data_IF_054093644765
#
_entry.id   IF_054093644765
#
_cell.length_a   1.000
_cell.length_b   1.000
_cell.length_c   1.000
_cell.angle_alpha   90.00
_cell.angle_beta   90.00
_cell.angle_gamma   90.00
#
_symmetry.space_group_name_H-M   'P 1'
#
loop_
_entity.id
_entity.type
_entity.pdbx_description
1 polymer ?
#
# COMPACT_ATOMS: atom_id res chain seq x y z
N UNK A 1 -47.88 8.75 3.32
CA UNK A 1 -46.23 8.27 2.57
C UNK A 1 -45.60 9.06 3.00
N UNK A 2 -44.47 9.02 4.34
CA UNK A 2 -43.56 9.96 4.60
C UNK A 2 -42.68 10.02 4.24
N UNK A 3 -41.82 10.89 3.33
CA UNK A 3 -40.69 11.02 3.00
C UNK A 3 -39.63 11.03 3.71
N UNK A 4 -38.79 10.47 4.42
CA UNK A 4 -37.31 10.55 5.77
C UNK A 4 -36.62 11.87 5.07
N UNK A 5 -36.41 12.49 5.67
CA UNK A 5 -35.09 13.11 5.44
C UNK A 5 -33.67 12.76 4.96
N UNK A 6 -32.99 12.52 3.84
CA UNK A 6 -31.72 12.60 3.54
C UNK A 6 -30.88 13.13 4.67
N UNK A 7 -30.61 11.91 5.57
CA UNK A 7 -29.08 12.67 6.42
C UNK A 7 -27.79 13.14 6.03
N UNK A 8 -27.74 14.11 6.66
CA UNK A 8 -26.75 15.28 6.53
C UNK A 8 -25.25 14.56 7.23
N UNK A 9 -24.33 14.73 6.43
CA UNK A 9 -23.21 14.00 6.60
C UNK A 9 -22.50 14.73 7.87
N UNK A 10 -22.02 13.85 9.07
CA UNK A 10 -21.48 14.96 10.17
C UNK A 10 -20.17 14.99 9.79
N UNK A 11 -20.37 16.29 10.84
CA UNK A 11 -19.03 17.22 10.70
C UNK A 11 -17.84 16.67 10.15
N UNK A 12 -17.57 15.25 10.73
CA UNK A 12 -16.27 14.45 10.62
C UNK A 12 -16.27 13.97 9.29
N UNK A 13 -17.14 13.95 8.55
CA UNK A 13 -17.12 12.85 7.18
C UNK A 13 -16.65 14.58 5.71
N UNK A 14 -17.52 15.41 6.73
CA UNK A 14 -17.70 16.87 5.43
C UNK A 14 -16.04 17.15 5.97
N UNK A 15 -14.99 17.23 6.52
CA UNK A 15 -13.88 17.54 7.03
C UNK A 15 -13.18 16.91 6.64
N UNK A 16 -13.18 15.62 6.35
CA UNK A 16 -12.23 14.13 5.71
C UNK A 16 -12.86 14.68 3.92
N UNK A 17 -13.89 14.18 4.05
CA UNK A 17 -13.83 15.25 2.13
C UNK A 17 -13.28 16.36 1.65
N UNK A 18 -13.65 17.32 2.25
CA UNK A 18 -12.95 18.30 2.29
C UNK A 18 -11.33 18.61 1.98
N UNK A 19 -10.60 17.77 3.23
CA UNK A 19 -9.74 17.30 3.10
C UNK A 19 -9.01 16.84 1.58
N UNK A 20 -9.53 15.70 1.62
CA UNK A 20 -9.23 14.84 0.15
C UNK A 20 -9.31 16.07 -0.98
N UNK A 21 -10.62 16.51 -1.16
CA UNK A 21 -11.13 17.20 -2.44
C UNK A 21 -9.69 18.17 -2.26
N UNK A 22 -9.38 18.72 -1.38
CA UNK A 22 -7.94 20.34 -1.21
C UNK A 22 -7.05 18.75 -1.44
N UNK A 23 -6.45 18.17 -1.22
CA UNK A 23 -5.52 17.60 -1.42
C UNK A 23 -5.56 17.38 -3.07
N UNK A 24 -6.54 16.54 -3.81
CA UNK A 24 -6.76 16.38 -5.20
C UNK A 24 -6.59 17.70 -5.97
N UNK A 25 -7.30 19.04 -5.70
CA UNK A 25 -6.68 19.93 -6.28
C UNK A 25 -5.29 20.86 -6.11
N UNK A 26 -4.67 20.38 -5.20
CA UNK A 26 -3.22 20.89 -5.10
C UNK A 26 -2.34 19.95 -5.60
N UNK A 27 -2.97 18.86 -6.33
CA UNK A 27 -2.06 17.72 -7.69
C UNK A 27 -2.26 18.67 -8.83
N UNK A 28 -3.28 19.10 -8.97
CA UNK A 28 -3.73 19.17 -10.37
C UNK A 28 -2.52 20.11 -11.14
N UNK A 29 -1.66 20.88 -10.14
CA UNK A 29 -0.84 22.42 -10.76
C UNK A 29 0.69 22.26 -10.98
N UNK A 30 1.36 20.24 -10.62
CA UNK A 30 2.87 20.51 -10.78
C UNK A 30 3.24 19.65 -12.07
N UNK A 31 2.67 19.01 -12.47
CA UNK A 31 2.56 18.49 -13.78
C UNK A 31 3.42 19.10 -15.30
N UNK A 32 4.22 19.95 -15.02
CA UNK A 32 4.87 20.48 -16.09
C UNK A 32 6.39 19.63 -16.23
N UNK A 33 6.09 19.02 -17.73
CA UNK A 33 6.95 18.45 -18.25
C UNK A 33 8.11 17.22 -17.73
N UNK A 34 7.72 16.56 -16.49
CA UNK A 34 8.79 15.82 -15.78
C UNK A 34 8.82 14.69 -16.41
N UNK A 35 10.22 14.10 -16.94
CA UNK A 35 10.32 12.46 -17.78
C UNK A 35 10.47 11.86 -16.15
N UNK A 36 9.19 10.51 -16.35
CA UNK A 36 9.07 9.58 -15.30
C UNK A 36 9.71 8.36 -16.01
N UNK A 37 10.02 7.27 -14.86
CA UNK A 37 10.09 6.06 -15.71
C UNK A 37 8.89 5.11 -15.80
N UNK A 38 8.49 4.61 -16.91
CA UNK A 38 7.90 3.52 -17.46
C UNK A 38 7.40 2.46 -16.53
N UNK A 39 8.74 1.81 -15.98
CA UNK A 39 8.43 0.80 -14.80
C UNK A 39 9.16 1.32 -13.78
N UNK A 40 9.01 1.02 -12.85
CA UNK A 40 9.51 0.75 -11.22
C UNK A 40 9.22 -0.17 -10.56
N UNK A 41 10.26 -1.18 -10.12
CA UNK A 41 10.75 -2.01 -9.54
C UNK A 41 10.87 -1.98 -8.10
N UNK A 42 10.34 -1.95 -7.30
CA UNK A 42 10.39 -2.05 -5.58
C UNK A 42 10.94 -3.67 -4.92
N UNK A 43 11.92 -3.67 -4.03
CA UNK A 43 12.09 -4.90 -2.85
C UNK A 43 12.42 -4.46 -1.98
N UNK A 44 12.08 -4.67 -0.84
CA UNK A 44 12.60 -4.44 0.21
C UNK A 44 12.23 -5.51 1.43
N UNK A 45 12.61 -5.08 2.57
CA UNK A 45 12.40 -5.14 3.67
C UNK A 45 10.99 -4.92 4.44
N UNK A 46 10.04 -5.69 4.81
CA UNK A 46 8.68 -5.50 5.55
C UNK A 46 8.64 -5.56 6.96
N UNK A 47 8.00 -4.60 8.10
CA UNK A 47 7.94 -4.78 9.40
C UNK A 47 5.99 -5.00 9.36
N UNK A 48 5.47 -5.92 10.13
CA UNK A 48 3.28 -5.84 9.92
C UNK A 48 3.68 -5.97 11.42
N UNK A 49 2.54 -4.90 12.07
CA UNK A 49 2.16 -4.87 13.03
C UNK A 49 0.44 -5.87 12.99
N UNK A 50 0.30 -6.86 13.23
CA UNK A 50 -1.33 -7.32 13.01
C UNK A 50 -1.70 -6.88 14.88
N UNK A 51 -2.71 -6.94 14.34
CA UNK A 51 -3.67 -6.90 15.68
C UNK A 51 -4.11 -8.43 15.46
N UNK A 52 -3.58 -9.46 16.65
CA UNK A 52 -4.12 -10.62 17.04
C UNK A 52 -4.96 -11.17 18.19
N UNK A 53 -5.74 -10.08 18.57
CA UNK A 53 -7.11 -10.18 19.64
C UNK A 53 -8.08 -10.78 19.14
N UNK A 54 -8.00 -10.99 17.58
CA UNK A 54 -9.23 -11.49 16.89
C UNK A 54 -8.98 -13.39 17.35
N UNK A 55 -7.46 -13.64 17.29
CA UNK A 55 -7.56 -15.15 17.31
C UNK A 55 -7.06 -15.36 18.95
N UNK A 56 -7.38 -15.03 19.88
CA UNK A 56 -7.48 -15.05 21.37
C UNK A 56 -5.83 -14.81 21.85
N UNK A 57 -4.77 -14.19 20.89
CA UNK A 57 -3.37 -13.97 21.63
C UNK A 57 -3.52 -12.99 22.31
N UNK A 58 -3.12 -12.42 23.63
CA UNK A 58 -3.22 -10.87 24.62
C UNK A 58 -2.26 -10.03 24.15
N UNK A 59 -1.60 -10.16 22.80
CA UNK A 59 -0.67 -8.96 22.19
C UNK A 59 -0.72 -8.57 20.88
N UNK A 60 -0.21 -7.47 20.42
CA UNK A 60 -0.03 -7.35 18.67
C UNK A 60 1.08 -8.49 18.45
N UNK A 61 0.81 -9.04 17.31
CA UNK A 61 1.93 -9.88 16.87
C UNK A 61 3.24 -8.89 15.80
N UNK A 62 4.21 -8.94 15.99
CA UNK A 62 4.86 -8.29 15.22
C UNK A 62 5.27 -9.37 13.82
N UNK A 63 4.98 -9.09 12.85
CA UNK A 63 6.02 -10.38 11.65
C UNK A 63 6.83 -9.37 10.87
N UNK A 64 7.73 -9.71 10.52
CA UNK A 64 9.00 -9.76 9.48
C UNK A 64 8.70 -10.32 8.10
N UNK A 65 9.55 -9.61 6.90
CA UNK A 65 9.12 -10.56 6.05
C UNK A 65 10.34 -9.47 4.77
N UNK A 66 9.05 -9.75 3.18
CA UNK A 66 9.65 -8.64 2.38
C UNK A 66 8.65 -8.18 1.62
N UNK A 67 8.91 -7.01 0.87
CA UNK A 67 7.93 -6.50 0.08
C UNK A 67 8.07 -6.27 -1.44
N UNK A 68 7.54 -6.66 -2.33
CA UNK A 68 7.73 -6.39 -3.37
C UNK A 68 7.30 -5.69 -4.56
N UNK A 69 6.85 -4.63 -5.36
CA UNK A 69 5.75 -4.11 -5.63
C UNK A 69 6.39 -3.62 -7.54
N UNK A 70 5.61 -3.85 -8.17
CA UNK A 70 5.78 -3.45 -9.71
C UNK A 70 5.29 -2.44 -9.91
N UNK A 71 5.87 -0.77 -10.45
CA UNK A 71 4.92 -0.25 -10.86
C UNK A 71 4.43 0.43 -12.42
N UNK A 72 3.81 -0.11 -13.21
CA UNK A 72 3.20 0.93 -14.33
C UNK A 72 2.67 2.32 -14.01
N UNK A 73 3.72 2.98 -14.75
CA UNK A 73 3.66 4.65 -15.16
C UNK A 73 3.08 4.49 -16.28
N UNK A 74 1.30 5.22 -15.98
CA UNK A 74 0.68 5.40 -17.81
C UNK A 74 0.90 6.92 -18.07
N UNK A 75 0.99 7.70 -17.14
CA UNK A 75 1.37 8.98 -16.71
C UNK A 75 2.57 9.63 -16.04
N UNK A 76 2.92 10.53 -15.88
CA UNK A 76 4.26 11.11 -14.99
C UNK A 76 3.86 10.98 -13.71
N UNK A 77 2.50 11.29 -13.36
CA UNK A 77 1.74 11.35 -11.83
C UNK A 77 1.03 10.19 -11.44
N UNK A 78 0.60 9.22 -12.66
CA UNK A 78 -0.64 8.16 -12.36
C UNK A 78 0.40 6.71 -13.37
N UNK A 79 0.32 5.81 -12.07
CA UNK A 79 0.56 4.37 -12.17
C UNK A 79 -0.53 3.56 -11.47
N UNK A 80 -0.46 2.09 -12.43
CA UNK A 80 -0.81 1.33 -11.50
C UNK A 80 0.04 0.41 -11.07
N UNK A 81 0.13 -0.32 -9.90
CA UNK A 81 0.99 -0.99 -8.92
C UNK A 81 0.36 -2.45 -8.56
N UNK A 82 1.53 -3.61 -8.51
CA UNK A 82 0.93 -4.80 -8.08
C UNK A 82 1.85 -4.89 -6.91
N UNK A 83 1.40 -5.40 -6.31
CA UNK A 83 2.57 -5.63 -4.89
C UNK A 83 2.31 -7.39 -4.20
N UNK A 84 3.12 -7.93 -3.81
CA UNK A 84 3.53 -8.90 -3.19
C UNK A 84 4.46 -8.85 -1.96
N UNK A 85 3.64 -9.07 -1.24
CA UNK A 85 4.53 -9.63 0.04
C UNK A 85 4.23 -10.60 0.89
N UNK A 86 5.27 -11.23 2.13
CA UNK A 86 5.39 -12.14 2.70
C UNK A 86 6.04 -12.20 3.91
N UNK A 87 5.17 -12.28 4.93
CA UNK A 87 5.47 -11.53 6.44
C UNK A 87 5.47 -13.40 7.75
N UNK A 88 6.55 -12.82 8.56
CA UNK A 88 7.10 -14.16 9.38
C UNK A 88 6.96 -13.69 10.44
N UNK A 89 6.22 -14.58 11.40
CA UNK A 89 5.99 -14.03 12.77
C UNK A 89 6.37 -16.01 13.26
N UNK A 90 6.16 -16.17 14.66
CA UNK A 90 6.62 -17.12 15.19
C UNK A 90 5.39 -18.45 14.73
N UNK A 91 4.27 -17.78 14.92
CA UNK A 91 3.00 -18.79 14.87
C UNK A 91 2.01 -18.29 13.78
N UNK A 92 2.37 -17.46 12.99
CA UNK A 92 1.63 -16.72 11.87
C UNK A 92 2.65 -16.64 10.53
N UNK A 93 2.03 -16.69 9.26
CA UNK A 93 2.88 -16.22 7.95
C UNK A 93 1.54 -15.71 7.47
N UNK A 94 1.76 -14.55 6.83
CA UNK A 94 0.93 -13.96 5.83
C UNK A 94 1.23 -13.39 4.26
N UNK A 95 0.62 -13.95 3.31
CA UNK A 95 0.97 -13.57 2.07
C UNK A 95 -0.03 -12.58 1.65
N UNK A 96 0.32 -11.49 0.82
CA UNK A 96 -0.68 -10.32 0.21
C UNK A 96 -0.15 -10.42 -1.34
N UNK A 97 -1.57 -10.05 -2.40
CA UNK A 97 -1.46 -10.07 -3.33
C UNK A 97 -2.17 -9.22 -4.05
N UNK A 98 -1.75 -7.77 -4.01
CA UNK A 98 -2.66 -6.77 -4.52
C UNK A 98 -2.42 -5.72 -5.26
N UNK A 99 -3.44 -5.16 -5.83
CA UNK A 99 -3.07 -4.03 -7.03
C UNK A 99 -3.88 -3.39 -7.36
N UNK A 100 -4.03 -1.83 -7.86
CA UNK A 100 -4.46 -0.93 -7.62
C UNK A 100 -3.52 0.40 -8.25
N UNK A 101 -4.59 2.20 -8.51
CA UNK A 101 -3.91 2.96 -8.91
C UNK A 101 -2.88 3.61 -7.36
N UNK A 102 -1.80 4.14 -8.47
CA UNK A 102 -0.81 4.63 -7.72
C UNK A 102 -0.49 6.23 -8.10
N UNK A 103 -0.56 7.53 -7.00
CA UNK A 103 -0.71 8.51 -7.58
C UNK A 103 0.41 8.74 -7.34
N UNK A 104 1.65 9.51 -8.17
CA UNK A 104 3.07 10.05 -7.46
C UNK A 104 3.02 11.91 -7.92
N UNK A 105 3.60 12.61 -7.10
CA UNK A 105 4.15 13.44 -6.94
C UNK A 105 6.40 13.97 -6.89
N UNK A 106 6.67 13.96 -8.13
CA UNK A 106 7.81 13.96 -8.51
C UNK A 106 8.42 15.40 -8.33
N UNK A 107 9.47 15.41 -7.60
CA UNK A 107 10.34 16.96 -7.57
C UNK A 107 11.62 17.09 -7.47
N UNK A 108 12.25 17.38 -8.36
CA UNK A 108 13.74 17.13 -8.49
C UNK A 108 14.22 15.48 -8.43
N UNK A 109 14.73 15.37 -7.06
CA UNK A 109 15.45 14.02 -6.82
C UNK A 109 14.60 12.94 -5.67
N UNK A 110 13.25 13.62 -5.50
CA UNK A 110 12.68 13.14 -4.75
C UNK A 110 10.83 13.14 -5.40
N UNK A 111 10.22 11.74 -4.56
CA UNK A 111 9.11 11.55 -5.47
C UNK A 111 8.14 11.22 -3.97
N UNK A 112 7.19 11.72 -3.75
CA UNK A 112 5.66 11.39 -3.39
C UNK A 112 5.00 10.26 -3.41
N UNK A 113 4.53 9.77 -3.21
CA UNK A 113 3.04 8.60 -3.69
C UNK A 113 2.26 8.14 -2.71
N UNK A 114 1.54 8.03 -3.26
CA UNK A 114 -0.15 7.65 -1.92
C UNK A 114 -0.63 6.58 -3.35
N UNK A 115 -1.06 5.58 -2.54
CA UNK A 115 -1.29 4.26 -3.32
C UNK A 115 -3.15 3.73 -2.74
N UNK A 116 -3.64 3.40 -3.79
CA UNK A 116 -5.00 2.17 -2.90
C UNK A 116 -5.06 0.85 -3.98
N UNK A 117 -4.54 0.12 -2.77
CA UNK A 117 -4.89 -1.76 -3.79
C UNK A 117 -5.72 -2.59 -3.11
N UNK A 118 -5.91 -3.01 -3.75
CA UNK A 118 -7.30 -4.50 -3.24
C UNK A 118 -7.16 -5.49 -4.19
N UNK A 119 -6.94 -6.89 -3.13
CA UNK A 119 -6.70 -8.41 -3.51
C UNK A 119 -7.02 -8.67 -2.83
N UNK A 120 -6.01 -10.16 -2.19
CA UNK A 120 -6.09 -11.08 -1.64
C UNK A 120 -5.05 -11.76 -0.45
N UNK A 121 -5.37 -11.86 0.83
CA UNK A 121 -4.51 -11.92 1.77
C UNK A 121 -4.63 -12.99 1.85
N UNK A 122 -3.41 -14.04 2.05
CA UNK A 122 -3.39 -15.36 2.95
C UNK A 122 -2.84 -16.00 4.01
N UNK A 123 -3.68 -16.13 5.13
CA UNK A 123 -3.22 -16.09 5.99
C UNK A 123 -2.58 -17.55 6.60
N UNK A 124 -1.84 -18.18 7.15
CA UNK A 124 -0.80 -19.17 7.57
C UNK A 124 -1.08 -19.09 8.98
N UNK A 125 -1.58 -20.37 10.02
CA UNK A 125 -1.56 -20.14 11.48
C UNK A 125 -1.13 -21.15 11.49
N UNK A 126 -0.08 -21.83 12.43
CA UNK A 126 0.67 -22.72 13.14
C UNK A 126 0.56 -23.25 14.30
N UNK A 127 -1.09 -24.05 14.83
CA UNK A 127 -0.88 -24.12 16.25
C UNK A 127 -0.02 -25.47 16.57
N UNK A 128 0.73 -25.21 17.33
CA UNK A 128 1.44 -26.10 18.12
C UNK A 128 1.08 -26.99 18.90
N UNK A 129 0.02 -27.95 18.58
CA UNK A 129 -0.66 -28.73 19.81
C UNK A 129 -0.29 -30.26 18.83
N UNK A 130 -0.24 -31.22 19.90
CA UNK A 130 0.12 -32.89 19.08
C UNK A 130 -0.19 -33.08 18.06
N UNK A 131 -1.41 -32.39 17.35
CA UNK A 131 -2.14 -32.75 16.00
C UNK A 131 -1.62 -31.53 15.50
N UNK A 132 -0.89 -31.93 14.52
CA UNK A 132 -0.34 -30.97 13.10
C UNK A 132 -1.63 -29.96 12.80
N UNK A 133 -2.47 -29.58 13.15
CA UNK A 133 -3.40 -28.52 12.12
C UNK A 133 -2.71 -27.06 11.59
N UNK A 134 -3.06 -27.13 10.66
CA UNK A 134 -2.64 -26.22 9.63
C UNK A 134 -3.96 -25.39 9.14
N UNK A 135 -4.35 -24.22 9.45
CA UNK A 135 -5.57 -23.33 9.65
C UNK A 135 -4.97 -22.56 8.15
N UNK A 136 -5.67 -22.76 6.59
CA UNK A 136 -5.02 -21.31 6.09
C UNK A 136 -6.89 -21.05 5.30
N UNK A 137 -6.52 -19.87 5.25
CA UNK A 137 -7.46 -18.57 5.18
C UNK A 137 -7.13 -17.63 4.12
N UNK A 138 -7.80 -17.63 3.09
CA UNK A 138 -7.74 -16.48 1.93
C UNK A 138 -8.80 -15.85 2.13
N UNK A 139 -8.55 -14.37 2.14
CA UNK A 139 -9.35 -13.18 2.31
C UNK A 139 -9.39 -12.33 1.81
N UNK A 140 -10.16 -10.79 1.57
CA UNK A 140 -10.00 -9.73 1.05
C UNK A 140 -9.09 -9.08 1.42
N UNK A 141 -8.43 -8.30 0.84
CA UNK A 141 -7.50 -7.15 1.87
C UNK A 141 -7.78 -6.02 0.88
N UNK A 142 -7.74 -4.85 1.49
CA UNK A 142 -7.52 -3.61 1.04
C UNK A 142 -6.31 -2.82 1.43
N UNK A 143 -5.53 -2.07 0.85
CA UNK A 143 -4.58 -1.36 1.58
C UNK A 143 -4.78 0.10 0.76
N UNK A 144 -4.12 1.38 2.06
CA UNK A 144 -4.03 2.42 1.46
C UNK A 144 -2.88 3.06 2.54
N UNK A 145 -2.25 3.42 1.59
CA UNK A 145 -0.73 3.97 1.96
C UNK A 145 0.20 5.02 0.73
N UNK A 146 1.30 5.30 1.10
CA UNK A 146 1.97 6.05 0.29
C UNK A 146 3.51 6.00 1.19
N UNK A 147 4.17 6.32 0.30
CA UNK A 147 5.96 6.50 0.80
C UNK A 147 6.35 7.79 0.08
N UNK A 148 7.77 7.68 0.21
CA UNK A 148 8.28 8.88 0.20
C UNK A 148 9.88 7.69 -0.40
N UNK A 149 10.36 8.23 -2.10
CA UNK A 149 11.49 7.51 -2.51
C UNK A 149 12.53 8.78 -3.15
N UNK A 150 13.67 8.81 -2.58
CA UNK A 150 14.61 9.36 -2.98
C UNK A 150 16.00 8.89 -3.80
N UNK A 151 15.87 9.54 -4.92
CA UNK A 151 16.87 9.28 -6.03
C UNK A 151 18.12 9.26 -5.35
N UNK A 152 18.63 7.86 -5.57
CA UNK A 152 20.60 7.49 -5.35
C UNK A 152 21.57 7.91 -6.65
N UNK A 153 20.68 7.15 -7.92
CA UNK A 153 21.23 7.05 -9.20
C UNK A 153 20.03 7.43 -10.18
N UNK A 154 20.87 7.22 -11.34
CA UNK A 154 18.84 7.85 -12.60
C UNK A 154 18.70 6.17 -12.42
N UNK A 155 18.83 5.52 -12.04
CA UNK A 155 18.06 4.01 -12.02
C UNK A 155 18.36 3.28 -10.84
N UNK A 156 18.23 3.94 -9.61
CA UNK A 156 18.06 3.51 -8.76
C UNK A 156 17.44 4.63 -7.53
N UNK A 157 16.90 4.00 -6.97
CA UNK A 157 15.64 5.20 -5.73
C UNK A 157 16.29 4.52 -4.12
N UNK A 158 16.05 4.78 -3.28
CA UNK A 158 15.66 4.54 -2.18
C UNK A 158 14.54 4.80 -1.64
N UNK A 159 13.55 3.87 -1.41
CA UNK A 159 12.11 3.97 -0.58
C UNK A 159 11.86 3.62 0.84
N UNK A 160 11.11 4.72 1.54
CA UNK A 160 10.54 4.43 2.87
C UNK A 160 9.01 4.33 2.36
N UNK A 161 7.94 3.42 3.33
CA UNK A 161 6.57 3.53 2.68
C UNK A 161 6.16 2.95 4.16
N UNK A 162 4.68 3.37 4.22
CA UNK A 162 3.91 2.85 5.48
C UNK A 162 2.44 2.46 4.37
N UNK A 163 1.66 1.68 4.95
CA UNK A 163 0.53 1.32 4.72
C UNK A 163 -0.46 1.02 6.07
N UNK A 164 -1.32 0.95 5.64
CA UNK A 164 -2.45 0.66 6.26
C UNK A 164 -3.20 -0.29 5.75
N UNK A 165 -3.49 -1.43 6.45
CA UNK A 165 -4.02 -2.66 5.66
C UNK A 165 -5.20 -3.26 6.44
N UNK A 166 -6.74 -3.30 5.57
CA UNK A 166 -7.87 -3.96 6.35
C UNK A 166 -8.09 -5.36 5.50
N UNK A 167 -7.66 -6.52 6.26
CA UNK A 167 -8.23 -7.70 5.67
C UNK A 167 -9.38 -8.65 6.48
N UNK A 168 -10.18 -9.04 5.86
CA UNK A 168 -11.32 -9.77 6.27
C UNK A 168 -10.69 -11.03 5.67
N UNK A 169 -10.12 -12.10 6.93
CA UNK A 169 -9.90 -13.25 6.39
C UNK A 169 -10.67 -13.91 8.30
N UNK A 170 -11.08 -15.52 8.19
CA UNK A 170 -11.39 -16.21 9.03
C UNK A 170 -13.26 -15.81 9.26
N UNK A 171 -13.37 -14.90 8.92
CA UNK A 171 -15.03 -14.24 8.73
C UNK A 171 -15.11 -12.78 9.93
N UNK A 172 -13.76 -12.32 9.88
CA UNK A 172 -13.29 -11.14 10.86
C UNK A 172 -12.77 -10.38 10.37
N UNK A 173 -13.12 -8.89 10.35
CA UNK A 173 -12.23 -7.76 9.81
C UNK A 173 -10.64 -7.62 10.94
N UNK A 174 -9.49 -7.28 10.40
CA UNK A 174 -8.63 -7.39 10.56
C UNK A 174 -7.83 -5.87 10.64
N UNK A 175 -7.16 -4.97 11.07
CA UNK A 175 -6.92 -3.56 10.51
C UNK A 175 -5.03 -3.33 11.24
N UNK A 176 -4.48 -3.37 10.35
CA UNK A 176 -2.69 -4.15 10.28
C UNK A 176 -1.78 -2.59 10.27
N UNK A 177 -0.89 -2.50 10.09
CA UNK A 177 0.10 -1.12 9.80
C UNK A 177 1.16 -2.33 9.33
N UNK A 178 1.82 -1.66 8.35
CA UNK A 178 2.65 -2.56 7.71
C UNK A 178 3.74 -0.96 7.07
N UNK A 179 5.08 -1.29 7.19
CA UNK A 179 6.15 -0.51 6.72
C UNK A 179 7.00 -0.46 5.99
N UNK A 180 7.77 -0.65 5.02
CA UNK A 180 8.39 -0.96 4.43
C UNK A 180 9.60 0.12 3.94
N UNK A 181 11.26 -0.73 3.56
CA UNK A 181 12.06 0.17 3.23
C UNK A 181 12.60 -1.18 2.26
N UNK A 182 13.47 0.39 1.13
CA UNK A 182 14.28 -0.97 -0.06
C UNK A 182 14.63 -0.47 -0.99
N UNK A 183 14.86 -0.80 -1.86
CA UNK A 183 14.87 -0.24 -3.37
C UNK A 183 13.73 -0.12 -4.52
N UNK A 184 14.10 0.92 -5.25
CA UNK A 184 13.03 1.14 -6.64
C UNK A 184 14.47 0.78 -7.87
N UNK A 185 14.14 -0.08 -8.56
CA UNK A 185 14.62 0.01 -9.98
C UNK A 185 13.66 0.65 -10.78
N UNK A 186 14.68 1.54 -11.68
CA UNK A 186 13.69 2.33 -12.96
C UNK A 186 14.03 1.56 -14.30
N UNK A 187 13.45 1.33 -14.94
CA UNK A 187 13.14 1.78 -16.48
C UNK A 187 12.08 2.02 -17.12
N UNK A 188 12.89 2.08 -18.71
CA UNK A 188 11.86 3.01 -19.76
C UNK A 188 11.63 4.66 -19.14
N UNK A 189 11.00 5.43 -19.82
CA UNK A 189 10.57 6.52 -19.97
C UNK A 189 9.33 6.90 -20.27
N UNK A 190 8.51 7.85 -19.74
CA UNK A 190 7.16 8.20 -20.61
C UNK A 190 7.37 9.87 -19.59
N UNK A 191 7.27 10.65 -20.89
CA UNK A 191 6.88 11.96 -20.84
C UNK A 191 7.92 12.34 -22.13
N UNK A 192 8.09 14.05 -22.89
CA UNK A 192 8.85 14.78 -23.46
C UNK A 192 9.66 14.93 -22.90
N UNK A 193 11.28 14.73 -23.15
CA UNK A 193 12.18 15.63 -22.87
C UNK A 193 12.54 16.85 -23.61
N UNK A 194 12.74 17.92 -22.41
CA UNK A 194 13.10 19.13 -23.21
C UNK A 194 14.39 19.14 -24.44
N UNK A 195 13.37 19.64 -25.27
CA UNK A 195 14.45 19.70 -26.52
C UNK A 195 15.42 20.87 -25.86
N UNK A 196 16.69 20.56 -26.02
CA UNK A 196 18.20 21.41 -25.29
C UNK A 196 18.00 22.42 -26.51
#
# INVERSE_FOLDING_TARGET
MAIEPVGVPGKRTAVFIFFVSSLVMMASSLSRGQVAPRWEVFGGYAYRNVESTTFGFANRSSLNGFDAEGTFNIKPSWGVTADVGGQYGSQMTVYNFLAGPQYAMRRDKSKFFVHGLFGKAQDRVDISTSIRNHFESVGRAIVAGGGYDRDLSPRFTFRVQADFLRTDTFGTSQNDIRASTGLVFHFGHIGRRPKL
#
